data_IF_320257277513
#
_entry.id   IF_320257277513
#
_cell.length_a   1.000
_cell.length_b   1.000
_cell.length_c   1.000
_cell.angle_alpha   90.00
_cell.angle_beta   90.00
_cell.angle_gamma   90.00
#
_symmetry.space_group_name_H-M   'P 1'
#
loop_
_entity.id
_entity.type
_entity.pdbx_description
1 polymer ?
#
# COMPACT_ATOMS: atom_id res chain seq x y z
N UNK A 1 -5.77 -12.24 -4.42
CA UNK A 1 -6.55 -12.80 -4.57
C UNK A 1 -6.00 -14.59 -3.95
N UNK A 2 -6.68 -14.84 -3.07
CA UNK A 2 -5.90 -16.83 -2.75
C UNK A 2 -6.59 -17.28 -3.31
N UNK A 3 -6.24 -18.45 -3.80
CA UNK A 3 -6.43 -20.12 -4.07
C UNK A 3 -7.30 -20.63 -3.99
N UNK A 4 -7.59 -20.23 -2.55
CA UNK A 4 -9.14 -20.54 -1.81
C UNK A 4 -10.52 -19.72 -1.48
N UNK A 5 -10.53 -18.85 -2.43
CA UNK A 5 -11.25 -17.93 -2.76
C UNK A 5 -12.49 -18.50 -2.96
N UNK A 6 -13.83 -18.17 -2.25
CA UNK A 6 -14.93 -18.82 -2.26
C UNK A 6 -15.76 -18.43 -3.33
N UNK A 7 -15.36 -16.99 -3.77
CA UNK A 7 -16.49 -16.29 -4.63
C UNK A 7 -15.07 -15.27 -5.41
N UNK A 8 -14.65 -16.18 -6.14
CA UNK A 8 -13.18 -15.68 -6.91
C UNK A 8 -14.07 -14.02 -8.18
N UNK A 9 -15.09 -14.73 -8.94
CA UNK A 9 -15.69 -13.39 -9.53
C UNK A 9 -15.91 -11.98 -8.99
N UNK A 10 -16.21 -11.86 -7.86
CA UNK A 10 -16.58 -10.64 -6.79
C UNK A 10 -15.31 -10.34 -6.07
N UNK A 11 -14.26 -11.45 -5.82
CA UNK A 11 -12.84 -10.78 -5.30
C UNK A 11 -12.04 -10.06 -6.31
N UNK A 12 -12.13 -10.63 -7.93
CA UNK A 12 -11.95 -9.56 -8.91
C UNK A 12 -12.70 -7.98 -8.89
N UNK A 13 -14.01 -8.19 -8.99
CA UNK A 13 -14.53 -6.89 -8.99
C UNK A 13 -14.00 -6.57 -8.18
N UNK A 14 -13.95 -6.80 -6.64
CA UNK A 14 -13.71 -5.41 -5.61
C UNK A 14 -12.10 -5.31 -6.19
N UNK A 15 -11.40 -5.88 -5.83
CA UNK A 15 -9.87 -5.71 -6.74
C UNK A 15 -9.89 -4.44 -8.01
N UNK A 16 -10.49 -4.73 -8.77
CA UNK A 16 -10.49 -3.94 -9.91
C UNK A 16 -11.43 -2.36 -9.39
N UNK A 17 -12.44 -2.42 -8.43
CA UNK A 17 -13.02 -1.07 -7.96
C UNK A 17 -12.01 -0.52 -6.64
N UNK A 18 -10.76 -1.24 -6.17
CA UNK A 18 -9.85 -0.83 -5.78
C UNK A 18 -8.61 0.13 -6.47
N UNK A 19 -8.65 -0.58 -7.37
CA UNK A 19 -7.43 -0.13 -8.42
C UNK A 19 -7.83 0.96 -9.64
N UNK A 20 -8.91 1.27 -8.94
CA UNK A 20 -9.93 2.16 -10.37
C UNK A 20 -9.82 3.30 -9.89
N UNK A 21 -10.30 4.66 -10.85
CA UNK A 21 -9.56 6.07 -10.32
C UNK A 21 -10.60 6.74 -9.29
N UNK A 22 -11.81 5.75 -8.73
CA UNK A 22 -12.32 7.03 -7.87
C UNK A 22 -11.95 6.58 -6.60
N UNK A 23 -11.96 5.05 -6.51
CA UNK A 23 -11.23 4.37 -5.20
C UNK A 23 -10.09 5.16 -5.00
N UNK A 24 -9.04 5.19 -5.79
CA UNK A 24 -7.41 5.09 -6.07
C UNK A 24 -7.75 7.14 -5.18
N UNK A 25 -7.87 8.11 -5.61
CA UNK A 25 -8.60 9.11 -5.20
C UNK A 25 -8.56 9.43 -4.07
N UNK A 26 -9.83 8.49 -3.85
CA UNK A 26 -10.08 8.26 -2.30
C UNK A 26 -9.38 8.16 -1.62
N UNK A 27 -8.52 7.04 -1.59
CA UNK A 27 -7.24 6.81 -0.58
C UNK A 27 -6.41 7.93 -0.92
N UNK A 28 -5.85 8.70 -1.94
CA UNK A 28 -4.87 9.44 -2.14
C UNK A 28 -5.46 11.04 -0.87
N UNK A 29 -7.11 11.54 -1.43
CA UNK A 29 -7.35 12.59 -0.69
C UNK A 29 -7.73 12.88 0.97
N UNK A 30 -8.22 11.47 1.29
CA UNK A 30 -8.43 11.18 2.95
C UNK A 30 -7.56 10.63 3.52
N UNK A 31 -6.61 9.74 2.96
CA UNK A 31 -5.51 8.33 3.41
C UNK A 31 -4.15 9.15 3.35
N UNK A 32 -3.45 10.24 2.70
CA UNK A 32 -2.89 11.35 2.55
C UNK A 32 -1.82 9.76 1.59
N UNK A 33 -2.19 9.01 1.11
CA UNK A 33 -1.91 7.58 0.09
C UNK A 33 -1.41 8.18 -0.64
N UNK A 34 -0.02 7.49 -1.31
CA UNK A 34 0.02 7.72 -2.14
C UNK A 34 -1.15 6.95 -3.85
N UNK A 35 -1.28 7.26 -4.81
CA UNK A 35 -2.17 6.27 -5.45
C UNK A 35 -1.47 5.21 -6.34
N UNK A 36 -1.77 3.53 -6.37
CA UNK A 36 -0.85 2.83 -6.88
C UNK A 36 -1.29 3.15 -8.78
N UNK A 37 -1.96 3.86 -8.81
CA UNK A 37 -2.64 3.68 -10.24
C UNK A 37 -1.92 5.03 -10.63
N UNK A 38 -1.18 4.89 -12.55
CA UNK A 38 -0.66 5.85 -12.70
C UNK A 38 -1.69 7.87 -12.75
N UNK A 39 -1.28 8.46 -13.35
CA UNK A 39 -2.13 9.40 -13.59
C UNK A 39 -3.21 9.99 -12.63
N UNK A 40 -3.70 9.30 -11.40
CA UNK A 40 -3.88 9.89 -10.74
C UNK A 40 -3.48 10.90 -9.68
N UNK A 41 -4.44 11.68 -8.95
CA UNK A 41 -3.84 12.96 -8.87
C UNK A 41 -3.41 12.97 -7.20
N UNK A 42 -2.02 13.39 -6.76
CA UNK A 42 -1.75 13.32 -5.26
C UNK A 42 -2.61 14.80 -4.44
N UNK A 43 -3.08 14.20 -3.17
CA UNK A 43 -3.40 15.08 -1.99
C UNK A 43 -2.20 16.38 -2.19
N UNK A 44 -2.74 17.69 -1.88
CA UNK A 44 -1.58 18.83 -1.96
C UNK A 44 -0.54 18.44 -0.77
N UNK A 45 -1.02 18.36 0.18
CA UNK A 45 -0.17 17.45 1.31
C UNK A 45 1.07 16.37 0.60
N UNK A 46 0.45 15.74 0.38
CA UNK A 46 1.12 14.23 -0.40
C UNK A 46 2.19 15.44 -1.46
N UNK A 47 1.59 15.55 -2.50
CA UNK A 47 2.65 16.16 -3.53
C UNK A 47 3.42 17.57 -2.77
N UNK A 48 3.37 17.84 -1.93
CA UNK A 48 4.38 18.88 -0.90
C UNK A 48 5.57 18.44 -0.56
N UNK A 49 5.68 17.07 -0.18
CA UNK A 49 6.54 16.01 -0.03
C UNK A 49 7.65 16.02 -0.98
N UNK A 50 6.80 16.02 -2.51
CA UNK A 50 8.10 15.82 -3.62
C UNK A 50 8.47 14.66 -4.51
N UNK A 51 9.07 14.44 -4.98
CA UNK A 51 9.41 13.11 -5.47
C UNK A 51 9.63 11.82 -4.47
N UNK A 52 9.95 10.55 -4.30
CA UNK A 52 10.68 9.66 -3.98
C UNK A 52 11.54 8.52 -4.86
N UNK A 53 11.98 8.43 -4.94
CA UNK A 53 12.28 6.91 -5.09
C UNK A 53 11.44 6.02 -4.85
N UNK A 54 11.31 4.93 -5.61
CA UNK A 54 10.35 3.67 -5.48
C UNK A 54 11.69 2.49 -5.01
N UNK A 55 11.63 1.71 -3.97
CA UNK A 55 12.34 0.60 -3.38
C UNK A 55 12.05 -0.46 -4.63
N UNK A 56 12.86 -0.77 -4.91
CA UNK A 56 13.25 -2.01 -6.27
C UNK A 56 13.39 -3.56 -5.37
N UNK A 57 13.00 -3.33 -4.10
CA UNK A 57 13.54 -4.58 -3.59
C UNK A 57 11.84 -5.33 -3.44
N UNK A 58 11.77 -6.60 -3.68
CA UNK A 58 11.16 -7.44 -3.89
C UNK A 58 9.96 -7.96 -2.51
N UNK A 59 8.67 -8.19 -2.32
CA UNK A 59 7.83 -8.53 -1.22
C UNK A 59 8.46 -9.45 -0.85
N UNK A 60 8.49 -10.61 -1.46
CA UNK A 60 9.20 -11.62 -0.88
C UNK A 60 10.78 -11.29 0.15
N UNK A 61 11.32 -10.87 -0.33
CA UNK A 61 12.46 -10.41 0.35
C UNK A 61 12.24 -9.33 1.59
N UNK A 62 11.73 -8.57 1.28
CA UNK A 62 11.10 -7.98 2.40
C UNK A 62 10.62 -8.45 3.51
N UNK A 63 9.74 -9.40 3.05
CA UNK A 63 9.49 -10.36 4.45
C UNK A 63 10.59 -11.55 4.85
N UNK A 64 11.12 -11.64 4.86
CA UNK A 64 12.64 -12.13 5.45
C UNK A 64 13.06 -11.31 6.81
N UNK A 65 12.97 -10.05 6.59
CA UNK A 65 13.52 -9.55 7.78
C UNK A 65 12.21 -8.95 9.01
N UNK A 66 11.25 -9.43 8.38
CA UNK A 66 9.38 -9.37 9.80
C UNK A 66 10.63 -9.87 11.00
N UNK A 67 10.75 -10.99 11.20
CA UNK A 67 11.49 -11.30 12.47
C UNK A 67 12.48 -10.66 13.13
N UNK A 68 13.14 -9.97 12.39
CA UNK A 68 14.58 -9.15 12.58
C UNK A 68 13.93 -7.90 13.11
N UNK A 69 12.58 -7.43 11.91
CA UNK A 69 11.96 -5.80 12.27
C UNK A 69 10.79 -5.59 13.59
N UNK A 70 10.41 -7.00 13.71
CA UNK A 70 9.28 -6.92 14.97
C UNK A 70 10.35 -7.23 16.55
N UNK A 71 11.54 -7.86 16.32
CA UNK A 71 12.28 -7.90 17.83
C UNK A 71 13.13 -6.11 18.10
N UNK A 72 13.53 -5.25 16.71
CA UNK A 72 13.81 -4.61 16.53
C UNK A 72 12.92 -3.12 17.56
N UNK A 73 12.06 -3.41 17.08
CA UNK A 73 10.30 -2.95 17.38
C UNK A 73 10.66 -2.71 18.43
N UNK A 74 10.39 -4.47 19.06
CA UNK A 74 10.25 -4.16 20.74
C UNK A 74 11.31 -3.83 21.31
N UNK A 75 12.77 -3.63 21.23
CA UNK A 75 14.27 -3.48 21.75
C UNK A 75 13.99 -2.05 21.62
N UNK A 76 13.40 -0.88 20.74
CA UNK A 76 13.25 0.10 21.23
C UNK A 76 12.31 0.66 21.30
N UNK A 77 11.11 0.19 22.12
CA UNK A 77 9.45 0.34 22.53
C UNK A 77 8.94 1.07 21.72
N UNK A 78 9.12 0.84 20.23
CA UNK A 78 8.67 2.02 19.58
C UNK A 78 6.99 2.32 19.35
N UNK A 79 5.98 1.06 20.16
CA UNK A 79 4.70 1.31 20.23
C UNK A 79 4.18 1.37 21.37
N UNK A 80 4.75 1.96 22.55
CA UNK A 80 4.47 2.44 23.58
C UNK A 80 3.33 3.77 23.94
#
# INVERSE_FOLDING_TARGET
MTKYAKNPENALKLIEYMTDNKAQNMYASVNMEYPVKQGVALSEMVASWGEFKEDSLPLDEISKYRPVALKLIDEVKFDL
#
